data_IF_445828624417
#
_entry.id   IF_445828624417
#
_cell.length_a   1.000
_cell.length_b   1.000
_cell.length_c   1.000
_cell.angle_alpha   90.00
_cell.angle_beta   90.00
_cell.angle_gamma   90.00
#
_symmetry.space_group_name_H-M   'P 1'
#
loop_
_entity.id
_entity.type
_entity.pdbx_description
1 polymer ?
#
# COMPACT_ATOMS: atom_id res chain seq x y z
N UNK A 1 49.44 -16.91 95.62
CA UNK A 1 50.56 -16.55 94.18
C UNK A 1 48.98 -16.68 93.22
N UNK A 2 48.05 -15.70 92.95
CA UNK A 2 47.25 -16.12 92.14
C UNK A 2 47.77 -15.60 90.73
N UNK A 3 47.70 -16.04 89.67
CA UNK A 3 48.12 -15.67 88.06
C UNK A 3 46.84 -14.71 87.30
N UNK A 4 46.56 -13.77 87.06
CA UNK A 4 45.40 -13.30 86.52
C UNK A 4 45.52 -13.84 84.91
N UNK A 5 45.01 -14.50 83.99
CA UNK A 5 45.11 -14.29 82.38
C UNK A 5 44.12 -13.39 82.27
N UNK A 6 44.35 -12.44 81.42
CA UNK A 6 43.58 -11.39 80.15
C UNK A 6 43.51 -11.89 79.20
N UNK A 7 42.30 -12.15 79.29
CA UNK A 7 41.75 -12.66 77.75
C UNK A 7 41.29 -11.39 76.94
N UNK A 8 42.24 -11.45 75.84
CA UNK A 8 42.10 -10.09 75.09
C UNK A 8 41.14 -10.98 73.20
N UNK A 9 40.07 -10.17 73.45
CA UNK A 9 38.81 -10.39 72.77
C UNK A 9 39.27 -9.87 71.63
N UNK A 10 39.44 -10.31 70.00
CA UNK A 10 39.44 -9.57 68.44
C UNK A 10 38.07 -9.57 68.32
N UNK A 11 37.49 -8.44 68.08
CA UNK A 11 36.32 -8.01 67.77
C UNK A 11 37.09 -7.99 65.80
N UNK A 12 36.68 -9.37 65.22
CA UNK A 12 36.74 -8.81 63.65
C UNK A 12 35.89 -8.28 62.59
N UNK A 13 35.86 -7.01 62.49
CA UNK A 13 35.07 -6.26 61.35
C UNK A 13 35.02 -6.85 60.25
N UNK A 14 34.15 -7.81 59.81
CA UNK A 14 34.00 -7.94 58.10
C UNK A 14 33.03 -6.53 57.53
N UNK A 15 34.02 -6.16 56.69
CA UNK A 15 33.28 -4.80 56.19
C UNK A 15 33.01 -5.70 54.86
N UNK A 16 31.44 -5.64 54.36
CA UNK A 16 31.28 -6.56 53.30
C UNK A 16 31.26 -5.40 52.46
N UNK A 17 32.32 -5.17 51.43
CA UNK A 17 32.22 -4.38 49.79
C UNK A 17 31.19 -5.16 49.25
N UNK A 18 30.54 -4.08 49.04
CA UNK A 18 28.97 -4.96 47.79
C UNK A 18 29.55 -4.35 46.52
N UNK A 19 30.41 -5.08 45.63
CA UNK A 19 30.92 -5.03 44.23
C UNK A 19 29.61 -4.51 43.66
N UNK A 20 29.31 -3.62 42.94
CA UNK A 20 28.39 -3.08 42.50
C UNK A 20 28.33 -4.15 40.70
N UNK A 21 27.87 -5.06 40.35
CA UNK A 21 27.64 -5.82 39.19
C UNK A 21 27.91 -4.67 38.01
N UNK A 22 28.67 -5.25 37.22
CA UNK A 22 28.17 -4.47 35.66
C UNK A 22 26.48 -4.26 35.11
N UNK A 23 26.70 -2.54 35.29
CA UNK A 23 25.30 -1.68 34.91
C UNK A 23 25.18 -2.80 33.40
N UNK A 24 24.33 -4.17 33.47
CA UNK A 24 24.29 -4.04 31.50
C UNK A 24 22.87 -3.57 31.45
N UNK A 25 23.13 -2.35 30.48
CA UNK A 25 22.38 -1.14 29.61
C UNK A 25 21.34 -2.41 29.01
N UNK A 26 20.13 -2.15 29.55
CA UNK A 26 19.29 -2.72 28.41
C UNK A 26 19.53 -2.41 27.20
N UNK A 27 19.14 -3.36 25.86
CA UNK A 27 19.38 -2.72 25.05
C UNK A 27 18.01 -2.54 24.56
N UNK A 28 18.39 -1.04 23.27
CA UNK A 28 16.92 -0.59 23.24
C UNK A 28 15.98 -1.37 22.82
N UNK A 29 14.82 -1.52 23.17
CA UNK A 29 13.91 -2.41 22.76
C UNK A 29 14.04 -2.14 21.50
N UNK A 30 13.55 -2.74 20.55
CA UNK A 30 13.00 -3.28 19.15
C UNK A 30 11.82 -1.88 18.30
N UNK A 31 12.10 -1.48 17.56
CA UNK A 31 11.08 -0.56 17.35
C UNK A 31 9.72 -1.40 16.78
N UNK A 32 8.89 -0.88 17.15
CA UNK A 32 7.31 -1.92 16.95
C UNK A 32 6.67 -1.11 15.81
N UNK A 33 5.68 -2.04 14.97
CA UNK A 33 5.50 -1.43 14.08
C UNK A 33 4.23 -0.42 14.05
N UNK A 34 3.72 0.93 13.25
CA UNK A 34 2.96 1.66 13.45
C UNK A 34 1.88 1.10 12.93
N UNK A 35 0.51 1.48 13.05
CA UNK A 35 0.05 1.35 11.60
C UNK A 35 0.29 1.70 10.75
N UNK A 36 -0.20 0.38 9.83
CA UNK A 36 -0.71 0.79 8.29
C UNK A 36 -2.10 0.77 8.10
N UNK A 37 -2.70 1.76 7.72
CA UNK A 37 -4.38 2.18 7.48
C UNK A 37 -4.75 1.45 6.34
N UNK A 38 -4.48 1.74 5.29
CA UNK A 38 -4.84 1.40 3.68
C UNK A 38 -4.01 1.91 3.05
N UNK A 39 -4.65 1.33 1.84
CA UNK A 39 -4.16 1.77 0.62
C UNK A 39 -4.15 3.72 0.66
N UNK A 40 -2.94 4.39 0.14
CA UNK A 40 -2.99 5.54 -0.08
C UNK A 40 -3.32 5.98 -1.16
N UNK A 41 -2.58 5.97 -2.27
CA UNK A 41 -2.45 5.72 -3.58
C UNK A 41 -2.30 4.64 -4.41
N UNK A 42 -2.10 4.51 -5.47
CA UNK A 42 -1.81 4.27 -6.73
C UNK A 42 -0.93 4.90 -8.10
N UNK A 43 0.49 5.44 -8.40
CA UNK A 43 0.92 5.83 -9.30
C UNK A 43 0.94 5.07 -10.25
N UNK A 44 0.61 5.60 -11.66
CA UNK A 44 0.37 5.28 -13.02
C UNK A 44 1.10 6.07 -13.69
N UNK A 45 1.67 5.39 -15.04
CA UNK A 45 2.63 6.20 -16.09
C UNK A 45 1.55 6.28 -17.23
N UNK A 46 1.14 7.10 -18.09
CA UNK A 46 0.94 7.40 -19.12
C UNK A 46 1.55 8.27 -20.15
N UNK A 47 1.48 7.78 -21.37
CA UNK A 47 1.74 8.36 -22.62
C UNK A 47 0.88 9.46 -23.11
N UNK A 48 -0.39 9.75 -22.72
CA UNK A 48 -1.88 10.82 -22.96
C UNK A 48 -2.13 11.13 -21.97
N UNK A 49 -1.91 12.07 -21.18
CA UNK A 49 -2.32 12.81 -20.09
C UNK A 49 -3.87 13.45 -20.37
N UNK A 50 -3.92 14.14 -21.61
CA UNK A 50 -5.48 14.00 -21.46
C UNK A 50 -6.76 13.20 -22.00
N UNK A 51 -5.91 12.07 -22.44
CA UNK A 51 -7.12 10.55 -22.19
C UNK A 51 -6.67 10.36 -20.98
N UNK A 52 -6.11 10.12 -20.22
CA UNK A 52 -5.78 10.12 -18.73
C UNK A 52 -6.82 11.16 -17.90
N UNK A 53 -6.62 11.81 -18.16
CA UNK A 53 -7.86 12.67 -17.80
C UNK A 53 -8.62 12.50 -18.10
N UNK A 54 -9.32 12.23 -19.18
CA UNK A 54 -10.30 11.82 -19.74
C UNK A 54 -11.55 10.69 -19.34
N UNK A 55 -10.57 9.93 -19.15
CA UNK A 55 -10.84 8.75 -18.76
C UNK A 55 -11.77 9.17 -17.21
N UNK A 56 -10.50 9.56 -16.36
CA UNK A 56 -10.33 9.71 -14.39
C UNK A 56 -11.43 10.50 -14.73
N UNK A 57 -11.68 11.76 -15.14
CA UNK A 57 -13.13 12.77 -14.91
C UNK A 57 -13.96 12.79 -15.32
N UNK A 58 -13.89 11.97 -16.45
CA UNK A 58 -15.15 11.87 -17.51
C UNK A 58 -16.01 10.35 -17.28
N UNK A 59 -15.04 9.78 -16.98
CA UNK A 59 -15.71 8.31 -17.22
C UNK A 59 -15.93 7.97 -15.58
N UNK A 60 -14.70 7.82 -14.68
CA UNK A 60 -14.63 7.30 -13.44
C UNK A 60 -15.67 8.77 -12.31
N UNK A 61 -15.24 10.11 -13.01
CA UNK A 61 -16.14 10.83 -12.56
C UNK A 61 -15.27 11.39 -11.40
N UNK A 62 -14.16 11.56 -10.87
CA UNK A 62 -12.75 11.92 -10.12
C UNK A 62 -12.81 13.18 -10.79
N UNK A 63 -12.25 13.81 -9.38
CA UNK A 63 -11.45 15.31 -9.62
C UNK A 63 -10.41 15.24 -9.29
N UNK A 64 -9.23 16.58 -10.34
CA UNK A 64 -7.76 17.04 -9.90
C UNK A 64 -7.87 17.84 -9.42
N UNK A 65 -7.84 17.81 -8.14
CA UNK A 65 -7.80 19.09 -6.98
C UNK A 65 -6.28 19.62 -7.00
N UNK A 66 -5.05 18.69 -7.75
CA UNK A 66 -3.70 19.70 -7.45
C UNK A 66 -2.75 18.49 -8.72
N UNK A 67 -1.59 19.65 -9.31
CA UNK A 67 -0.74 18.82 -9.49
C UNK A 67 0.95 18.82 -8.55
N UNK A 68 1.89 18.64 -9.40
CA UNK A 68 3.23 18.99 -8.95
C UNK A 68 4.01 19.29 -10.53
N UNK A 69 4.50 20.04 -10.80
CA UNK A 69 5.46 20.39 -11.65
C UNK A 69 6.86 19.73 -11.56
N UNK A 70 7.74 19.71 -12.83
CA UNK A 70 9.10 19.31 -12.77
C UNK A 70 9.81 20.11 -11.70
N UNK A 71 10.79 19.74 -11.04
CA UNK A 71 11.95 20.61 -10.47
C UNK A 71 12.85 21.23 -11.72
N UNK A 72 13.40 22.52 -11.92
CA UNK A 72 14.35 22.87 -12.54
C UNK A 72 15.18 21.94 -13.30
N UNK A 73 15.76 21.34 -12.22
CA UNK A 73 16.83 20.77 -12.59
C UNK A 73 16.73 18.81 -13.57
N UNK A 74 15.10 18.84 -13.39
CA UNK A 74 14.00 17.69 -13.86
C UNK A 74 13.98 18.20 -15.54
N UNK A 75 13.93 19.37 -15.64
CA UNK A 75 13.28 19.89 -16.79
C UNK A 75 12.08 20.99 -16.66
N UNK A 76 11.13 20.96 -17.94
CA UNK A 76 9.85 21.63 -17.75
C UNK A 76 8.65 20.77 -17.96
N UNK A 77 7.40 21.36 -17.29
CA UNK A 77 6.37 20.96 -17.66
C UNK A 77 5.96 19.99 -15.83
N UNK A 78 4.71 19.49 -16.42
CA UNK A 78 4.40 18.34 -14.91
C UNK A 78 4.90 17.05 -14.99
N UNK A 79 5.01 17.26 -13.56
CA UNK A 79 5.44 15.97 -12.97
C UNK A 79 4.62 14.80 -12.54
N UNK A 80 3.38 15.02 -12.27
CA UNK A 80 2.37 14.54 -11.69
C UNK A 80 1.14 15.29 -11.44
N UNK A 81 -0.24 14.70 -11.85
CA UNK A 81 -1.36 15.25 -11.10
C UNK A 81 -2.00 14.00 -10.66
N UNK A 82 -2.70 13.96 -9.38
CA UNK A 82 -3.82 13.79 -8.86
C UNK A 82 -4.86 13.74 -8.76
N UNK A 83 -5.61 12.25 -9.19
CA UNK A 83 -7.26 12.23 -8.87
C UNK A 83 -7.89 11.49 -7.57
N UNK A 84 -8.67 12.48 -7.31
CA UNK A 84 -8.95 12.00 -5.87
C UNK A 84 -10.31 11.05 -5.81
N UNK A 85 -9.87 10.09 -4.84
CA UNK A 85 -11.17 9.18 -4.70
C UNK A 85 -12.13 9.71 -3.58
N UNK A 86 -10.88 9.74 -2.31
CA UNK A 86 -11.24 10.15 -1.16
C UNK A 86 -10.81 11.27 -0.70
N UNK A 87 -10.48 11.51 0.53
CA UNK A 87 -9.42 12.43 1.62
C UNK A 87 -8.40 11.73 1.97
N UNK A 88 -8.34 10.20 1.80
CA UNK A 88 -7.28 9.61 2.04
C UNK A 88 -6.76 8.43 0.42
N UNK A 89 -7.10 8.65 -0.21
CA UNK A 89 -7.15 7.84 -1.57
C UNK A 89 -7.04 8.91 -3.09
N UNK A 90 -6.33 8.46 -3.81
CA UNK A 90 -5.68 8.96 -4.99
C UNK A 90 -4.98 8.21 -6.14
N UNK A 91 -5.11 8.56 -6.87
CA UNK A 91 -4.79 7.80 -8.17
C UNK A 91 -3.93 8.77 -8.68
N UNK A 92 -2.55 8.58 -9.12
CA UNK A 92 -1.29 9.60 -9.08
C UNK A 92 -1.03 8.90 -10.60
N UNK A 93 -1.03 10.06 -11.27
CA UNK A 93 -0.59 10.26 -12.77
C UNK A 93 0.10 10.82 -13.28
N UNK A 94 0.97 9.93 -14.15
CA UNK A 94 2.44 10.46 -14.40
C UNK A 94 2.68 10.31 -16.04
N UNK A 95 3.08 11.97 -16.77
CA UNK A 95 2.87 11.60 -18.28
C UNK A 95 4.40 11.25 -18.62
N UNK A 96 4.81 9.77 -17.78
CA UNK A 96 6.27 9.34 -18.01
C UNK A 96 6.25 8.09 -19.24
N UNK A 97 5.36 7.52 -19.42
CA UNK A 97 5.30 6.12 -20.13
C UNK A 97 5.82 6.63 -21.72
N UNK A 98 7.20 6.95 -21.83
CA UNK A 98 8.17 7.45 -22.70
C UNK A 98 8.70 6.19 -23.90
N UNK A 99 8.36 4.95 -23.21
CA UNK A 99 8.05 3.80 -23.95
C UNK A 99 7.25 2.46 -23.89
N UNK A 100 7.23 2.04 -24.85
CA UNK A 100 4.95 1.47 -24.72
C UNK A 100 5.58 -0.05 -24.24
N UNK A 101 7.24 -0.70 -23.76
CA UNK A 101 7.03 -1.37 -23.15
C UNK A 101 7.34 -1.27 -21.44
N UNK A 102 7.70 -0.13 -20.94
CA UNK A 102 7.38 0.43 -19.90
C UNK A 102 6.12 -0.51 -18.84
N UNK A 103 6.53 -0.72 -17.58
CA UNK A 103 5.82 -1.11 -16.79
C UNK A 103 4.43 0.48 -16.56
N UNK A 104 3.29 0.27 -16.77
CA UNK A 104 2.22 1.17 -16.30
C UNK A 104 2.37 1.56 -14.58
N UNK A 105 2.42 0.77 -13.66
CA UNK A 105 2.72 0.92 -12.81
C UNK A 105 3.70 1.70 -11.67
N UNK A 106 3.86 2.57 -11.86
CA UNK A 106 4.77 3.75 -10.83
C UNK A 106 5.43 3.04 -9.46
N UNK A 107 4.40 2.75 -8.74
CA UNK A 107 4.35 2.10 -7.48
C UNK A 107 3.19 2.16 -6.65
N UNK A 108 3.15 1.37 -5.48
CA UNK A 108 1.88 1.26 -4.74
C UNK A 108 2.47 1.99 -3.67
N UNK A 109 1.25 2.83 -2.73
CA UNK A 109 2.20 3.18 -1.35
C UNK A 109 0.53 3.09 -0.18
N UNK A 110 0.24 2.81 0.62
CA UNK A 110 0.27 2.76 1.90
C UNK A 110 0.06 3.92 3.09
N UNK A 111 -0.90 4.05 3.72
CA UNK A 111 -0.64 5.12 4.45
C UNK A 111 0.12 4.54 5.67
N UNK A 112 0.41 5.60 6.56
CA UNK A 112 0.86 4.93 8.03
C UNK A 112 0.91 6.11 8.68
N UNK A 113 0.48 5.61 9.79
CA UNK A 113 0.38 6.70 11.30
C UNK A 113 1.58 6.78 11.69
N UNK A 114 3.25 6.44 11.23
CA UNK A 114 4.07 7.46 11.55
C UNK A 114 5.01 6.84 10.38
N UNK A 115 5.65 7.41 9.35
CA UNK A 115 6.54 7.09 8.59
C UNK A 115 7.99 7.15 9.23
N UNK A 116 8.25 8.23 10.05
CA UNK A 116 9.75 7.37 11.20
C UNK A 116 9.89 6.63 11.18
N UNK A 117 8.61 6.37 11.99
CA UNK A 117 9.01 4.86 13.20
C UNK A 117 8.60 3.13 12.38
N UNK A 118 7.77 3.37 11.34
CA UNK A 118 7.78 2.60 10.32
C UNK A 118 9.09 2.59 9.39
N UNK A 119 9.84 3.75 8.93
CA UNK A 119 11.41 3.51 8.82
C UNK A 119 12.20 2.57 9.76
N UNK A 120 12.35 3.52 10.60
CA UNK A 120 13.17 2.57 11.85
C UNK A 120 13.32 1.18 12.02
N UNK A 121 11.72 0.64 11.90
CA UNK A 121 10.77 -0.18 12.52
C UNK A 121 11.35 -1.57 11.38
N UNK A 122 11.21 -1.00 9.43
CA UNK A 122 11.72 -1.63 8.39
C UNK A 122 12.97 -2.10 8.52
N UNK A 123 13.97 -1.07 8.66
CA UNK A 123 15.43 -0.97 9.02
C UNK A 123 15.50 -2.43 9.96
N UNK A 124 15.03 -2.32 11.11
CA UNK A 124 15.31 -3.00 12.13
C UNK A 124 14.63 -4.78 11.64
N UNK A 125 14.59 -4.78 10.85
CA UNK A 125 13.73 -6.28 10.01
C UNK A 125 14.50 -6.15 8.62
N UNK A 126 15.50 -5.53 8.99
CA UNK A 126 16.41 -5.99 7.53
C UNK A 126 15.89 -5.24 6.72
N UNK A 127 15.38 -4.61 5.89
CA UNK A 127 14.34 -3.75 4.88
C UNK A 127 15.59 -2.71 4.25
N UNK A 128 15.63 -2.41 3.09
CA UNK A 128 16.64 -1.31 3.01
C UNK A 128 15.64 -0.36 3.00
N UNK A 129 16.07 0.79 3.80
CA UNK A 129 15.42 1.89 3.73
C UNK A 129 16.28 3.06 3.21
N UNK A 130 15.13 4.82 2.83
CA UNK A 130 16.71 5.72 3.16
C UNK A 130 17.36 5.95 4.83
N UNK A 131 18.51 6.37 4.88
CA UNK A 131 19.04 7.04 5.98
C UNK A 131 18.11 8.05 6.88
N UNK A 132 17.37 9.03 5.90
CA UNK A 132 16.54 9.64 6.64
C UNK A 132 15.21 10.14 5.97
N UNK A 133 14.01 10.21 6.46
CA UNK A 133 12.96 10.95 5.66
C UNK A 133 13.11 12.18 4.90
N UNK A 134 13.18 12.89 3.76
CA UNK A 134 12.62 14.22 3.15
C UNK A 134 11.37 14.40 3.24
N UNK A 135 11.14 15.59 2.94
CA UNK A 135 10.51 15.99 2.76
C UNK A 135 9.38 15.77 1.74
N UNK A 136 8.19 15.40 1.66
CA UNK A 136 7.67 15.03 0.48
C UNK A 136 7.20 16.48 -0.06
N UNK A 137 7.18 16.31 -1.54
CA UNK A 137 6.46 17.96 -2.61
C UNK A 137 5.40 18.40 -2.53
N UNK A 138 4.59 17.27 -2.09
CA UNK A 138 2.94 17.64 -1.73
C UNK A 138 3.41 18.13 0.01
N UNK A 139 4.33 17.89 0.54
CA UNK A 139 4.23 18.36 2.01
C UNK A 139 3.53 17.17 2.95
N UNK A 140 3.45 15.95 2.28
CA UNK A 140 3.65 14.85 3.15
C UNK A 140 4.78 14.17 4.03
N UNK A 141 5.02 13.49 5.03
CA UNK A 141 5.91 12.68 5.10
C UNK A 141 6.09 11.35 4.53
N UNK A 142 7.23 10.89 3.81
CA UNK A 142 6.63 9.56 3.66
C UNK A 142 8.46 8.68 2.92
N UNK A 143 8.48 7.64 2.80
CA UNK A 143 9.31 7.08 2.00
C UNK A 143 9.46 5.99 0.97
N UNK A 144 10.15 5.21 0.20
CA UNK A 144 9.66 4.59 -0.63
C UNK A 144 10.97 3.23 -0.34
N UNK A 145 10.47 1.70 -0.51
CA UNK A 145 11.46 0.69 -0.43
C UNK A 145 11.00 -0.36 -1.68
N UNK A 146 11.40 -1.26 -1.90
CA UNK A 146 11.38 -1.94 -3.36
C UNK A 146 11.20 -3.52 -2.10
N UNK A 147 9.80 -3.80 -2.69
CA UNK A 147 9.48 -5.22 -2.66
C UNK A 147 10.58 -6.25 -3.07
N UNK A 148 10.23 -7.97 -2.51
CA UNK A 148 10.89 -8.80 -3.22
C UNK A 148 10.52 -8.95 -5.11
N UNK A 149 9.45 -8.66 -5.59
CA UNK A 149 9.48 -8.32 -6.86
C UNK A 149 10.06 -7.18 -7.58
N UNK A 150 10.66 -6.14 -7.18
CA UNK A 150 10.38 -4.86 -7.85
C UNK A 150 9.73 -3.84 -7.98
N UNK A 151 8.80 -3.94 -7.04
CA UNK A 151 7.70 -2.87 -7.04
C UNK A 151 8.07 -1.88 -6.29
N UNK A 152 8.15 -0.60 -6.37
CA UNK A 152 8.41 0.79 -5.14
C UNK A 152 7.04 0.52 -4.67
N UNK A 153 7.28 0.51 -3.46
CA UNK A 153 5.55 0.66 -2.38
C UNK A 153 6.12 1.36 -1.13
N UNK A 154 5.78 2.50 -1.59
CA UNK A 154 5.80 4.30 -0.55
C UNK A 154 4.64 3.79 0.37
N UNK A 155 5.24 4.68 1.77
CA UNK A 155 4.64 4.71 2.73
C UNK A 155 4.53 6.14 3.33
N UNK A 156 3.55 6.55 3.31
CA UNK A 156 2.92 8.02 3.29
C UNK A 156 2.24 8.18 4.73
N UNK A 157 2.80 9.28 5.63
CA UNK A 157 2.00 9.71 6.48
C UNK A 157 1.45 10.86 6.10
N UNK A 158 -0.32 11.46 6.20
CA UNK A 158 -0.97 12.56 5.95
C UNK A 158 -0.58 13.24 6.93
N UNK A 159 -0.21 14.96 6.54
CA UNK A 159 0.94 15.71 7.40
C UNK A 159 -0.40 17.08 7.18
N UNK A 160 -0.71 17.42 8.61
CA UNK A 160 -1.07 19.18 8.47
C UNK A 160 -0.76 20.13 7.51
N UNK A 161 -1.10 20.56 6.78
CA UNK A 161 -1.23 21.72 6.00
C UNK A 161 -0.09 21.32 4.88
N UNK A 162 -0.10 19.92 4.09
CA UNK A 162 -0.28 18.95 2.96
C UNK A 162 -0.91 19.72 1.85
N UNK A 163 -0.79 19.43 1.30
CA UNK A 163 -1.71 19.73 -0.13
C UNK A 163 -2.63 18.86 -0.17
N UNK A 164 -2.64 17.36 0.31
CA UNK A 164 -3.63 16.55 0.77
C UNK A 164 -4.57 17.07 1.73
N UNK A 165 -4.47 17.83 2.64
CA UNK A 165 -4.99 18.14 3.48
C UNK A 165 -5.63 19.54 3.69
N UNK A 166 -5.56 20.28 2.96
CA UNK A 166 -5.66 21.20 2.34
C UNK A 166 -6.91 21.04 1.22
N UNK A 167 -6.83 19.93 0.50
CA UNK A 167 -8.61 19.61 -0.21
C UNK A 167 -9.15 18.33 0.71
N UNK A 168 -9.32 18.47 2.08
CA UNK A 168 -10.13 17.67 2.81
C UNK A 168 -11.65 17.94 2.39
N UNK A 169 -12.47 17.17 2.05
CA UNK A 169 -13.87 17.54 2.32
C UNK A 169 -14.19 17.89 0.93
N UNK A 170 -13.42 18.07 -0.11
CA UNK A 170 -13.25 18.86 -1.13
C UNK A 170 -13.29 17.85 -2.32
N UNK A 171 -12.98 18.45 -3.66
CA UNK A 171 -13.15 17.62 -4.77
C UNK A 171 -14.04 16.12 -4.73
N UNK A 172 -14.82 16.23 -4.02
CA UNK A 172 -15.58 14.60 -4.08
C UNK A 172 -17.33 14.85 -4.37
N UNK A 173 -17.47 14.64 -5.87
CA UNK A 173 -18.45 15.10 -6.28
C UNK A 173 -19.50 13.92 -5.72
N UNK A 174 -20.92 13.88 -5.69
CA UNK A 174 -21.40 12.50 -5.43
C UNK A 174 -21.81 11.53 -6.61
N UNK A 175 -21.57 12.23 -8.02
CA UNK A 175 -21.74 11.29 -8.87
C UNK A 175 -20.18 10.35 -9.44
N UNK A 176 -19.17 10.61 -8.85
CA UNK A 176 -17.92 9.78 -8.81
C UNK A 176 -18.73 7.99 -8.76
N UNK A 177 -17.74 7.30 -9.56
CA UNK A 177 -18.38 6.35 -9.70
C UNK A 177 -17.98 5.43 -8.60
N UNK A 178 -17.02 5.40 -7.72
CA UNK A 178 -16.31 5.02 -6.32
C UNK A 178 -15.91 6.20 -5.54
N UNK A 179 -16.23 5.60 -3.97
CA UNK A 179 -15.36 6.44 -2.80
C UNK A 179 -14.50 6.02 -2.19
N UNK A 180 -13.57 4.44 -2.84
CA UNK A 180 -12.55 3.99 -2.22
C UNK A 180 -11.95 2.85 -3.17
N UNK A 181 -10.88 3.13 -3.33
CA UNK A 181 -9.59 1.84 -3.58
C UNK A 181 -9.38 0.80 -2.16
N UNK A 182 -10.53 -0.01 -3.07
CA UNK A 182 -10.41 -1.58 -2.11
C UNK A 182 -9.27 -2.42 -2.12
N UNK A 183 -8.75 -2.66 -3.15
CA UNK A 183 -7.41 -3.56 -3.60
C UNK A 183 -6.40 -2.54 -4.26
N UNK A 184 -5.27 -3.16 -4.31
CA UNK A 184 -4.14 -3.02 -5.60
C UNK A 184 -3.65 -4.04 -6.14
N UNK A 185 -3.83 -4.69 -6.73
CA UNK A 185 -2.91 -6.01 -7.90
C UNK A 185 -1.90 -5.67 -8.23
N UNK A 186 -1.39 -6.74 -7.85
CA UNK A 186 0.54 -6.76 -8.52
C UNK A 186 0.88 -8.21 -9.20
N UNK A 187 1.85 -8.03 -9.95
CA UNK A 187 2.33 -9.63 -9.96
C UNK A 187 3.20 -10.06 -9.07
N UNK A 188 3.15 -11.03 -8.66
CA UNK A 188 3.87 -11.60 -7.52
C UNK A 188 4.75 -13.09 -8.35
N UNK A 189 5.84 -13.09 -8.44
CA UNK A 189 7.01 -14.39 -9.24
C UNK A 189 7.02 -15.06 -8.12
N UNK A 190 7.71 -14.64 -6.90
CA UNK A 190 7.53 -15.57 -5.87
C UNK A 190 6.71 -15.48 -3.89
N UNK A 191 5.85 -15.87 -4.23
CA UNK A 191 5.23 -15.92 -3.01
C UNK A 191 5.30 -15.62 -1.44
N UNK A 192 6.45 -16.83 -2.11
CA UNK A 192 7.30 -16.93 -0.57
C UNK A 192 7.63 -15.79 -0.12
N UNK A 193 8.57 -14.76 -0.83
CA UNK A 193 9.53 -13.85 -0.90
C UNK A 193 8.50 -12.98 -0.46
N UNK A 194 7.71 -12.50 -0.93
CA UNK A 194 6.65 -11.51 -0.66
C UNK A 194 5.60 -11.96 0.76
N UNK A 195 5.36 -12.94 0.67
CA UNK A 195 4.34 -13.05 2.22
C UNK A 195 5.86 -13.04 3.09
N UNK A 196 7.06 -13.45 3.28
CA UNK A 196 7.90 -13.01 4.48
C UNK A 196 8.08 -11.10 4.29
N UNK A 197 7.57 -10.42 3.00
CA UNK A 197 7.93 -8.78 2.80
C UNK A 197 6.66 -8.76 3.77
N UNK A 198 5.35 -8.74 3.31
CA UNK A 198 3.87 -7.98 3.50
C UNK A 198 3.59 -8.77 4.32
N UNK A 199 3.40 -10.30 4.72
CA UNK A 199 2.92 -10.82 5.87
C UNK A 199 3.67 -10.83 7.35
N UNK A 200 5.14 -11.41 7.31
CA UNK A 200 5.91 -11.29 8.34
C UNK A 200 6.69 -10.04 8.72
N UNK A 201 6.64 -9.26 7.84
CA UNK A 201 7.26 -8.11 8.46
C UNK A 201 6.38 -6.94 8.54
N UNK A 202 5.28 -6.35 7.58
CA UNK A 202 4.18 -5.79 7.55
C UNK A 202 3.24 -6.60 8.07
N UNK A 203 2.93 -7.40 8.41
CA UNK A 203 1.53 -7.52 9.18
C UNK A 203 0.35 -8.11 8.27
N UNK A 204 0.70 -8.17 6.68
CA UNK A 204 -0.84 -7.98 6.48
C UNK A 204 -1.02 -9.66 6.58
N UNK A 205 -2.74 -9.45 6.28
CA UNK A 205 -2.90 -10.89 6.79
C UNK A 205 -3.84 -11.72 5.58
N UNK A 206 -3.55 -12.45 5.12
CA UNK A 206 -4.38 -13.69 4.24
C UNK A 206 -5.84 -13.42 4.28
N UNK A 207 -6.68 -13.10 3.74
CA UNK A 207 -7.96 -13.07 4.22
C UNK A 207 -8.87 -14.00 2.72
N UNK A 208 -8.29 -14.09 1.59
CA UNK A 208 -9.21 -14.94 0.41
C UNK A 208 -7.59 -15.62 0.07
N UNK A 209 -7.94 -16.81 -0.65
CA UNK A 209 -7.06 -17.19 -1.91
C UNK A 209 -7.56 -17.92 -3.16
N UNK A 210 -7.68 -17.86 -4.09
CA UNK A 210 -8.57 -18.48 -5.48
C UNK A 210 -7.91 -18.96 -6.72
N UNK A 211 -8.04 -19.75 -7.99
CA UNK A 211 -7.42 -19.78 -8.49
C UNK A 211 -8.14 -19.74 -9.89
N UNK A 212 -8.37 -19.85 -11.26
CA UNK A 212 -8.65 -20.04 -12.37
C UNK A 212 -9.26 -21.50 -12.14
N UNK A 213 -8.91 -22.37 -11.95
CA UNK A 213 -9.24 -23.81 -11.59
C UNK A 213 -9.18 -24.12 -9.91
N UNK A 214 -10.21 -24.72 -9.42
CA UNK A 214 -10.03 -25.24 -8.15
C UNK A 214 -8.90 -26.15 -7.43
N UNK A 215 -8.51 -25.57 -6.70
CA UNK A 215 -7.34 -26.44 -5.87
C UNK A 215 -6.16 -25.67 -7.00
N UNK A 216 -6.17 -24.47 -7.27
CA UNK A 216 -5.35 -23.68 -8.01
C UNK A 216 -4.73 -22.35 -7.01
N UNK A 217 -4.07 -21.68 -6.58
CA UNK A 217 -3.84 -20.60 -5.89
C UNK A 217 -2.81 -19.70 -6.99
N UNK A 218 -3.90 -18.68 -7.90
CA UNK A 218 -3.65 -17.47 -8.81
C UNK A 218 -3.80 -16.50 -8.18
N UNK A 219 -4.26 -15.83 -7.14
CA UNK A 219 -4.67 -14.84 -6.76
C UNK A 219 -4.94 -15.14 -5.30
N UNK A 220 -4.00 -13.66 -4.49
CA UNK A 220 -4.04 -13.87 -3.13
C UNK A 220 -4.70 -12.28 -2.44
N UNK A 221 -5.56 -12.56 -1.54
CA UNK A 221 -6.17 -10.95 -1.07
C UNK A 221 -5.60 -10.69 0.31
N UNK A 222 -4.30 -9.70 0.31
CA UNK A 222 -3.67 -9.53 1.71
C UNK A 222 -3.91 -8.06 2.45
N UNK A 223 -5.16 -8.53 3.35
CA UNK A 223 -5.70 -6.96 3.44
C UNK A 223 -4.13 -6.42 4.57
N UNK A 224 -4.57 -5.71 4.50
CA UNK A 224 -3.77 -4.53 5.61
C UNK A 224 -3.63 -4.35 6.80
N UNK A 225 -2.77 -4.42 7.73
CA UNK A 225 -3.17 -4.99 8.83
C UNK A 225 -3.95 -4.08 9.77
N UNK A 226 -3.82 -2.64 9.94
CA UNK A 226 -4.73 -1.75 10.67
C UNK A 226 -5.93 -1.38 10.25
N UNK A 227 -6.59 -1.81 8.68
CA UNK A 227 -7.56 -1.55 7.95
C UNK A 227 -8.22 -2.07 7.24
N UNK A 228 -9.07 -2.16 5.96
CA UNK A 228 -9.76 -3.01 5.32
C UNK A 228 -9.51 -3.11 3.70
N UNK A 229 -8.84 -2.09 3.39
CA UNK A 229 -7.88 -2.30 2.32
C UNK A 229 -7.10 -3.58 1.63
N UNK A 230 -6.88 -4.29 0.81
CA UNK A 230 -6.12 -5.24 0.49
C UNK A 230 -5.41 -4.98 -0.88
N UNK A 231 -3.92 -6.02 -0.53
CA UNK A 231 -3.17 -6.07 -1.69
C UNK A 231 -3.50 -7.39 -2.64
N UNK A 232 -3.63 -7.70 -3.93
CA UNK A 232 -4.04 -8.84 -4.48
C UNK A 232 -2.51 -9.87 -5.18
N UNK A 233 -1.93 -10.87 -4.77
CA UNK A 233 -0.76 -11.29 -5.26
C UNK A 233 -1.53 -11.94 -6.85
N UNK A 234 -1.33 -11.91 -8.17
CA UNK A 234 -1.35 -12.34 -9.48
C UNK A 234 -0.02 -13.29 -9.45
N UNK A 235 -0.31 -14.22 -9.45
CA UNK A 235 0.32 -15.34 -8.86
C UNK A 235 0.48 -16.06 -10.38
N UNK A 236 -0.67 -15.83 -11.65
CA UNK A 236 -0.60 -16.44 -12.59
C UNK A 236 -0.31 -16.12 -13.68
N UNK A 237 0.42 -15.59 -13.67
CA UNK A 237 1.55 -14.75 -14.70
C UNK A 237 2.87 -14.66 -14.74
N UNK A 238 3.85 -14.91 -15.71
CA UNK A 238 5.14 -15.16 -15.40
C UNK A 238 5.56 -14.35 -16.54
N UNK A 239 6.60 -13.64 -16.47
CA UNK A 239 7.39 -12.74 -17.61
C UNK A 239 6.21 -12.36 -18.48
N UNK A 240 5.04 -11.22 -17.63
CA UNK A 240 4.66 -10.91 -18.49
C UNK A 240 4.82 -9.93 -19.64
N UNK A 241 4.06 -9.61 -20.64
CA UNK A 241 4.29 -8.39 -21.38
C UNK A 241 3.85 -7.07 -20.90
N UNK A 242 4.22 -6.07 -21.41
CA UNK A 242 3.69 -5.04 -21.01
C UNK A 242 2.11 -4.18 -20.97
N UNK A 243 1.42 -5.08 -21.89
CA UNK A 243 -0.31 -5.26 -21.57
C UNK A 243 -0.36 -6.14 -20.86
N UNK A 244 -0.18 -6.93 -20.38
CA UNK A 244 -0.19 -8.13 -19.33
C UNK A 244 0.02 -7.42 -17.76
N UNK A 245 1.26 -6.77 -17.95
CA UNK A 245 1.62 -5.94 -16.69
C UNK A 245 0.40 -5.11 -16.29
N UNK A 246 -0.11 -4.48 -17.67
CA UNK A 246 -1.10 -3.20 -17.52
C UNK A 246 -2.34 -3.55 -16.62
N UNK A 247 -2.75 -4.93 -16.77
CA UNK A 247 -3.88 -5.39 -17.23
C UNK A 247 -3.71 -6.08 -15.11
N UNK A 248 -2.52 -6.87 -15.11
CA UNK A 248 -2.25 -7.16 -13.67
C UNK A 248 -1.75 -6.10 -12.39
N UNK A 249 -0.71 -5.50 -12.99
CA UNK A 249 -0.77 -4.07 -11.88
C UNK A 249 -2.05 -3.68 -11.61
N UNK A 250 -3.05 -3.59 -11.23
CA UNK A 250 -4.05 -2.82 -11.34
C UNK A 250 -4.34 -2.34 -10.11
N UNK A 251 -6.03 -1.22 -10.16
CA UNK A 251 -6.53 -0.86 -9.28
C UNK A 251 -7.93 -1.07 -9.27
N UNK A 252 -8.66 -1.58 -7.68
CA UNK A 252 -9.92 -2.05 -7.38
C UNK A 252 -10.39 -0.71 -6.71
N UNK A 253 -11.70 -0.63 -7.43
CA UNK A 253 -12.68 0.31 -7.13
C UNK A 253 -14.17 0.09 -5.97
N UNK A 254 -13.93 -0.08 -5.06
CA UNK A 254 -15.05 -0.60 -4.35
C UNK A 254 -16.29 0.29 -4.44
N UNK A 255 -17.55 -0.63 -4.58
CA UNK A 255 -18.79 0.26 -5.38
C UNK A 255 -19.80 -0.32 -4.90
N UNK A 256 -20.94 0.13 -4.43
CA UNK A 256 -22.24 -0.38 -3.80
C UNK A 256 -22.82 -1.72 -4.73
N UNK A 257 -22.98 -1.21 -6.30
CA UNK A 257 -23.68 -1.88 -6.87
C UNK A 257 -22.97 -1.92 -8.43
N UNK A 258 -21.95 -3.33 -8.85
CA UNK A 258 -21.19 -3.27 -9.88
C UNK A 258 -21.99 -3.04 -11.41
N UNK A 259 -22.93 -3.42 -11.24
CA UNK A 259 -24.35 -3.33 -12.46
C UNK A 259 -24.72 -1.86 -12.66
N UNK A 260 -24.53 -1.13 -11.77
CA UNK A 260 -24.77 0.72 -11.44
C UNK A 260 -24.23 1.13 -11.90
N UNK A 261 -22.30 0.95 -11.25
CA UNK A 261 -21.15 1.55 -12.33
C UNK A 261 -21.07 1.05 -13.56
N UNK A 262 -20.80 -0.03 -13.86
CA UNK A 262 -21.36 -0.14 -15.76
C UNK A 262 -21.79 0.26 -16.35
N UNK A 263 -23.46 0.61 -16.01
CA UNK A 263 -24.59 1.58 -16.44
C UNK A 263 -24.05 3.27 -16.59
N UNK A 264 -23.47 3.88 -15.07
CA UNK A 264 -22.50 4.75 -15.34
C UNK A 264 -21.69 5.35 -16.39
N UNK A 265 -20.80 3.67 -16.19
CA UNK A 265 -19.68 4.11 -17.56
C UNK A 265 -19.90 4.24 -18.33
N UNK A 266 -21.41 3.66 -19.23
CA UNK A 266 -21.61 3.33 -20.43
C UNK A 266 -22.32 4.38 -20.53
N UNK A 267 -22.85 5.13 -19.97
CA UNK A 267 -23.52 6.75 -20.18
C UNK A 267 -22.62 7.92 -20.29
N UNK A 268 -21.57 7.96 -19.48
CA UNK A 268 -20.53 8.58 -19.88
C UNK A 268 -19.81 8.37 -20.73
N UNK A 269 -20.09 6.96 -22.17
CA UNK A 269 -19.57 7.07 -22.91
C UNK A 269 -18.32 5.98 -23.06
N UNK A 270 -18.12 5.45 -21.66
CA UNK A 270 -17.17 3.97 -22.10
C UNK A 270 -17.33 3.23 -23.10
N UNK A 271 -16.50 2.61 -24.06
CA UNK A 271 -17.07 1.54 -24.63
C UNK A 271 -16.17 -0.24 -23.99
N UNK A 272 -17.40 -0.47 -23.36
CA UNK A 272 -16.81 -2.04 -22.36
C UNK A 272 -17.10 -3.11 -23.39
N UNK A 273 -15.60 -3.50 -23.17
CA UNK A 273 -15.39 -5.30 -23.74
C UNK A 273 -15.98 -6.37 -23.18
N UNK A 274 -15.88 -6.25 -21.64
CA UNK A 274 -17.09 -6.87 -21.14
C UNK A 274 -18.23 -6.65 -19.95
N UNK A 275 -18.84 -7.54 -19.40
CA UNK A 275 -20.11 -6.88 -18.86
C UNK A 275 -20.04 -7.51 -17.11
N UNK A 276 -20.24 -6.93 -16.58
CA UNK A 276 -20.80 -7.47 -15.14
C UNK A 276 -20.65 -8.99 -14.79
N UNK A 277 -19.76 -9.82 -13.94
CA UNK A 277 -19.83 -11.07 -13.96
C UNK A 277 -19.27 -11.30 -12.24
N UNK A 278 -19.57 -12.71 -11.85
CA UNK A 278 -19.16 -12.78 -10.70
C UNK A 278 -17.77 -13.39 -10.15
N UNK A 279 -16.92 -12.68 -9.69
CA UNK A 279 -15.12 -13.37 -9.63
C UNK A 279 -15.28 -14.90 -8.65
N UNK A 280 -14.46 -15.28 -9.12
CA UNK A 280 -13.93 -16.76 -8.21
C UNK A 280 -14.16 -16.39 -6.82
N UNK A 281 -14.25 -15.07 -6.00
CA UNK A 281 -14.26 -14.58 -5.34
C UNK A 281 -15.77 -14.90 -4.18
N UNK A 282 -16.38 -14.83 -5.20
CA UNK A 282 -17.92 -14.71 -5.19
C UNK A 282 -18.51 -13.48 -4.99
N UNK A 283 -17.66 -12.70 -5.73
CA UNK A 283 -18.37 -10.92 -5.58
C UNK A 283 -18.14 -10.22 -7.01
N UNK A 284 -19.16 -9.59 -6.79
CA UNK A 284 -19.51 -8.74 -8.49
C UNK A 284 -18.12 -8.08 -8.99
N UNK A 285 -18.06 -8.41 -10.01
CA UNK A 285 -16.73 -7.33 -10.47
C UNK A 285 -16.98 -6.91 -12.06
N UNK A 286 -16.42 -5.72 -12.51
CA UNK A 286 -16.68 -5.55 -13.76
C UNK A 286 -15.20 -4.68 -13.84
N UNK A 287 -14.42 -5.22 -15.00
CA UNK A 287 -13.30 -4.74 -15.91
C UNK A 287 -13.56 -3.11 -16.62
N UNK A 288 -12.89 -2.52 -16.30
CA UNK A 288 -12.77 -0.92 -17.22
C UNK A 288 -10.98 -1.04 -17.78
N UNK A 289 -10.32 -0.18 -18.76
CA UNK A 289 -9.21 -0.28 -19.08
C UNK A 289 -9.35 1.11 -19.42
N UNK A 290 -7.94 1.83 -18.61
CA UNK A 290 -7.28 3.54 -18.97
C UNK A 290 -6.88 3.40 -20.90
N UNK A 291 -6.99 4.54 -21.17
CA UNK A 291 -5.94 4.53 -22.93
C UNK A 291 -4.74 3.64 -22.51
N UNK A 292 -4.32 3.60 -21.45
CA UNK A 292 -2.89 3.11 -21.78
C UNK A 292 -2.96 1.46 -21.63
N UNK A 293 -4.01 1.07 -21.25
CA UNK A 293 -4.85 -0.33 -20.66
C UNK A 293 -3.98 -0.75 -19.20
N UNK A 294 -4.33 -0.01 -18.71
CA UNK A 294 -4.06 -0.44 -17.24
C UNK A 294 -5.56 -0.56 -16.85
N UNK A 295 -5.75 -1.57 -15.93
CA UNK A 295 -7.39 -2.02 -15.60
C UNK A 295 -7.47 -1.52 -14.08
N UNK A 296 -8.74 -0.94 -14.71
CA UNK A 296 -9.58 -0.66 -13.27
C UNK A 296 -11.17 -1.40 -13.06
N UNK A 297 -10.77 -2.22 -11.96
CA UNK A 297 -11.44 -3.00 -11.46
C UNK A 297 -12.94 -1.99 -10.78
N UNK A 298 -14.42 -2.58 -11.27
CA UNK A 298 -15.28 -2.22 -10.23
C UNK A 298 -15.64 -3.42 -9.12
N UNK A 299 -15.92 -3.38 -8.02
CA UNK A 299 -15.85 -4.89 -7.27
C UNK A 299 -16.98 -3.66 -5.99
N UNK A 300 -17.85 -5.33 -5.83
CA UNK A 300 -18.60 -4.98 -4.73
C UNK A 300 -17.91 -5.36 -3.50
N UNK A 301 -18.33 -5.20 -2.63
CA UNK A 301 -17.31 -5.43 -1.05
C UNK A 301 -17.44 -6.88 -0.25
N UNK A 302 -18.69 -7.12 -1.13
CA UNK A 302 -19.65 -8.61 -0.25
C UNK A 302 -19.45 -9.89 -1.43
N UNK A 303 -19.36 -10.72 -1.24
CA UNK A 303 -19.54 -12.10 -1.92
C UNK A 303 -20.66 -12.19 -1.78
N UNK A 304 -21.56 -12.37 -2.92
CA UNK A 304 -22.84 -12.71 -3.30
C UNK A 304 -23.48 -14.04 -3.93
N UNK A 305 -21.78 -14.74 -3.85
CA UNK A 305 -21.91 -16.86 -3.71
C UNK A 305 -20.69 -16.79 -3.18
N UNK A 306 -20.99 -18.48 -2.89
CA UNK A 306 -19.76 -19.26 -2.07
C UNK A 306 -18.49 -18.88 -3.06
N UNK A 307 -17.32 -18.05 -2.33
CA UNK A 307 -16.12 -18.15 -2.26
C UNK A 307 -15.28 -19.65 -3.14
N UNK A 308 -14.34 -19.56 -4.09
CA UNK A 308 -13.87 -20.68 -4.72
C UNK A 308 -12.79 -20.91 -3.74
N UNK A 309 -12.56 -21.64 -3.79
CA UNK A 309 -11.20 -22.40 -3.27
C UNK A 309 -10.56 -22.08 -1.55
N UNK A 310 -10.85 -21.24 -1.08
CA UNK A 310 -10.77 -20.51 0.33
C UNK A 310 -12.01 -19.69 0.55
N UNK A 311 -12.12 -20.09 2.21
CA UNK A 311 -13.06 -19.51 2.63
C UNK A 311 -12.48 -17.83 2.72
N UNK A 312 -13.61 -16.94 2.77
CA UNK A 312 -13.28 -15.39 2.62
C UNK A 312 -12.76 -15.04 4.34
N UNK A 313 -12.06 -14.87 4.91
CA UNK A 313 -12.07 -13.95 6.08
C UNK A 313 -12.63 -12.92 6.52
N UNK A 314 -13.13 -12.50 7.10
CA UNK A 314 -13.40 -11.12 7.73
C UNK A 314 -12.19 -10.23 8.76
#
# INVERSE_FOLDING_TARGET
MKILQTVLLCLLVSTCVAQAGPNVASSPAAPTRPKIVGVAHIGLRTDNLDAARKFCTGVLGFQEPFSLDKEPAEGTGLLLTYFKVNDHQYIEMFPALTDPKMDRLSHISFETSDAEQLRAYLESRGVKVPEKLEPMRDGNRGFDVTDPDGHDVEFVELRPGSMHSREFGKFLPEGRISQRIIHIGVVVNDRAAADRFYKDILGFQEIWHGGMKDKETDWVDMRVPDGTDWLEYMLNVHNPDPQELGVMNHLALGVPSVKAGYETALKRGYKASEKPQIGRDGKWQFNLYDPNFTRVELMEPKPVQKPCCSPMLQ
#
